data_IF_480047299216
#
_entry.id   IF_480047299216
#
_cell.length_a   1.000
_cell.length_b   1.000
_cell.length_c   1.000
_cell.angle_alpha   90.00
_cell.angle_beta   90.00
_cell.angle_gamma   90.00
#
_symmetry.space_group_name_H-M   'P 1'
#
loop_
_entity.id
_entity.type
_entity.pdbx_description
1 polymer ?
#
# COMPACT_ATOMS: atom_id res chain seq x y z
N UNK A 1 14.30 10.40 8.52
CA UNK A 1 13.28 10.06 7.10
C UNK A 1 12.18 10.56 7.60
N UNK A 2 11.57 11.53 6.96
CA UNK A 2 10.62 12.49 6.79
C UNK A 2 9.79 12.01 5.50
N UNK A 3 7.58 11.18 5.70
CA UNK A 3 7.13 11.02 4.32
C UNK A 3 7.45 12.20 3.31
N UNK A 4 7.65 11.97 2.21
CA UNK A 4 7.80 13.02 1.07
C UNK A 4 6.25 13.48 0.38
N UNK A 5 5.83 12.39 0.60
CA UNK A 5 3.97 12.51 0.08
C UNK A 5 3.05 11.84 1.13
N UNK A 6 2.17 12.33 1.93
CA UNK A 6 1.08 11.89 2.79
C UNK A 6 1.46 10.89 4.17
N UNK A 7 0.48 11.41 5.06
CA UNK A 7 1.32 10.19 6.27
C UNK A 7 0.73 8.93 5.88
N UNK A 8 0.93 7.89 6.48
CA UNK A 8 0.61 6.32 6.35
C UNK A 8 -0.88 6.17 6.70
N UNK A 9 -1.34 6.56 8.18
CA UNK A 9 -2.53 6.83 8.23
C UNK A 9 -3.78 6.66 6.70
N UNK A 10 -3.25 7.90 6.23
CA UNK A 10 -3.51 8.29 5.00
C UNK A 10 -3.80 7.74 3.59
N UNK A 11 -2.63 7.47 3.33
CA UNK A 11 -2.70 5.71 2.35
C UNK A 11 -3.85 4.42 2.72
N UNK A 12 -3.63 4.21 3.98
CA UNK A 12 -4.35 3.04 4.64
C UNK A 12 -5.87 3.69 4.35
N UNK A 13 -6.34 4.56 4.12
CA UNK A 13 -7.71 5.47 4.61
C UNK A 13 -8.12 5.57 3.13
N UNK A 14 -7.25 5.97 2.23
CA UNK A 14 -7.07 5.45 0.19
C UNK A 14 -7.50 4.72 0.07
N UNK A 15 -6.88 3.75 0.29
CA UNK A 15 -6.45 1.95 -0.08
C UNK A 15 -8.19 1.46 0.54
N UNK A 16 -8.78 1.55 1.58
CA UNK A 16 -9.54 1.19 2.49
C UNK A 16 -11.23 1.52 1.30
N UNK A 17 -10.99 2.82 1.22
CA UNK A 17 -12.68 3.38 -0.09
C UNK A 17 -12.12 2.83 -1.15
N UNK A 18 -10.62 2.65 -1.57
CA UNK A 18 -10.80 1.75 -2.63
C UNK A 18 -10.97 0.12 -2.91
N UNK A 19 -11.03 -0.35 -1.52
CA UNK A 19 -12.01 -1.96 -1.61
C UNK A 19 -13.07 -1.61 -0.73
N UNK A 20 -13.72 -0.64 -0.47
CA UNK A 20 -15.42 -0.37 -0.10
C UNK A 20 -14.89 -0.61 1.53
N UNK A 21 -14.14 -0.33 2.39
CA UNK A 21 -14.27 -0.73 3.58
C UNK A 21 -14.23 0.59 4.28
N UNK A 22 -14.76 0.35 5.70
CA UNK A 22 -15.11 1.36 6.37
C UNK A 22 -13.52 2.39 7.28
N UNK A 23 -13.90 3.21 7.62
CA UNK A 23 -13.26 4.45 7.85
C UNK A 23 -13.18 4.22 9.48
N UNK A 24 -12.01 3.66 10.45
CA UNK A 24 -10.57 4.30 9.96
C UNK A 24 -9.85 3.40 9.08
N UNK A 25 -9.24 3.84 8.06
CA UNK A 25 -8.92 2.58 6.93
C UNK A 25 -7.77 1.92 7.53
N UNK A 26 -6.78 2.12 8.51
CA UNK A 26 -5.76 1.25 9.27
C UNK A 26 -6.73 0.50 10.01
N UNK A 27 -7.23 -0.21 10.50
CA UNK A 27 -7.92 -0.98 11.24
C UNK A 27 -8.71 -1.62 10.23
N UNK A 28 -9.48 -1.15 9.71
CA UNK A 28 -10.40 -2.13 8.63
C UNK A 28 -9.09 -3.43 7.66
N UNK A 29 -8.20 -2.48 6.98
CA UNK A 29 -7.62 -3.11 6.29
C UNK A 29 -6.71 -4.46 6.77
N UNK A 30 -6.24 -4.03 8.08
CA UNK A 30 -5.17 -4.94 8.96
C UNK A 30 -6.64 -6.36 8.62
N UNK A 31 -7.41 -5.89 9.30
CA UNK A 31 -8.93 -7.18 9.65
C UNK A 31 -8.44 -7.80 8.73
N UNK A 32 -9.08 -7.25 7.60
CA UNK A 32 -9.21 -8.10 6.24
C UNK A 32 -8.20 -8.70 5.90
N UNK A 33 -7.16 -8.03 6.00
CA UNK A 33 -5.99 -8.53 5.49
C UNK A 33 -5.24 -9.78 5.96
N UNK A 34 -5.35 -9.98 7.28
CA UNK A 34 -5.68 -11.18 7.80
C UNK A 34 -6.09 -12.67 7.20
N UNK A 35 -7.20 -12.40 6.06
CA UNK A 35 -8.20 -13.42 5.13
C UNK A 35 -6.94 -13.28 4.31
N UNK A 36 -6.35 -12.69 3.66
CA UNK A 36 -5.66 -12.62 2.41
C UNK A 36 -3.96 -13.02 2.29
N UNK A 37 -3.82 -13.99 1.27
CA UNK A 37 -2.69 -13.98 0.98
C UNK A 37 -1.62 -12.94 -0.04
N UNK A 38 -0.74 -12.43 0.56
CA UNK A 38 0.01 -11.14 0.46
C UNK A 38 1.01 -11.44 -0.93
N UNK A 39 1.00 -12.66 -1.21
CA UNK A 39 1.60 -12.81 -2.50
C UNK A 39 0.89 -12.99 -3.48
N UNK A 40 -0.25 -13.21 -3.81
CA UNK A 40 -1.05 -12.70 -4.25
C UNK A 40 -1.09 -11.91 -5.32
N UNK A 41 -0.61 -10.34 -5.42
CA UNK A 41 -0.75 -9.74 -5.99
C UNK A 41 0.68 -8.36 -5.60
N UNK A 42 1.62 -8.58 -6.69
CA UNK A 42 2.81 -7.87 -6.27
C UNK A 42 2.75 -6.38 -6.53
N UNK A 43 3.05 -5.93 -5.19
CA UNK A 43 3.06 -4.38 -5.37
C UNK A 43 4.01 -3.82 -5.22
N UNK A 44 4.73 -2.54 -5.78
CA UNK A 44 6.11 -1.89 -6.12
C UNK A 44 5.84 -1.60 -4.70
N UNK A 45 7.56 -1.62 -4.34
CA UNK A 45 8.02 -1.34 -2.75
C UNK A 45 8.58 0.07 -3.32
N UNK A 46 8.22 0.96 -3.73
CA UNK A 46 8.83 2.34 -4.12
C UNK A 46 10.61 2.40 -2.93
N UNK A 47 11.60 2.99 -3.66
CA UNK A 47 12.27 3.56 -3.22
C UNK A 47 13.65 2.48 -2.46
N UNK A 48 13.24 1.09 -2.52
CA UNK A 48 13.82 -0.01 -2.16
C UNK A 48 14.43 -0.42 -3.45
N UNK A 49 15.48 -0.03 -3.84
CA UNK A 49 16.78 -0.24 -5.21
C UNK A 49 17.66 -1.10 -4.42
N UNK A 50 18.56 -1.90 -4.88
CA UNK A 50 19.37 -2.99 -4.35
C UNK A 50 20.28 -2.34 -4.44
N UNK A 51 20.64 -1.03 -5.35
CA UNK A 51 22.07 -0.66 -5.09
C UNK A 51 21.75 0.94 -4.31
N UNK A 52 20.75 1.37 -3.96
CA UNK A 52 20.69 2.38 -3.01
C UNK A 52 22.14 2.31 -2.39
N UNK A 53 22.74 3.96 -2.27
CA UNK A 53 23.95 4.04 -1.66
C UNK A 53 23.44 5.11 -0.42
N UNK A 54 23.50 5.47 1.03
CA UNK A 54 23.46 6.41 1.59
C UNK A 54 23.68 7.99 1.34
N UNK A 55 24.46 7.95 0.16
CA UNK A 55 24.10 9.45 -0.58
C UNK A 55 23.03 9.41 -1.46
N UNK A 56 22.30 8.77 -1.51
CA UNK A 56 21.37 8.87 -2.77
C UNK A 56 20.25 9.97 -2.33
N UNK A 57 19.60 11.22 -2.67
CA UNK A 57 18.78 11.94 -2.23
C UNK A 57 17.14 11.33 -1.99
N UNK A 58 17.32 10.32 -1.71
CA UNK A 58 16.19 9.25 -2.40
C UNK A 58 16.40 8.21 -0.53
N UNK A 59 17.37 8.09 -0.41
CA UNK A 59 17.60 7.00 0.03
C UNK A 59 16.81 6.45 1.76
N UNK A 60 16.56 7.55 2.41
CA UNK A 60 15.59 7.99 3.84
C UNK A 60 14.33 8.09 3.40
N UNK A 61 13.84 8.62 1.89
CA UNK A 61 12.79 8.91 1.59
C UNK A 61 11.93 7.85 1.04
N UNK A 62 10.51 7.95 1.02
CA UNK A 62 8.95 6.80 1.31
C UNK A 62 8.30 7.68 0.56
N UNK A 63 7.40 7.35 -0.44
CA UNK A 63 6.26 7.99 -1.04
C UNK A 63 4.95 6.61 -1.02
N UNK A 64 3.72 7.26 -0.08
CA UNK A 64 2.99 6.12 0.24
C UNK A 64 1.96 7.00 -1.12
N UNK A 65 2.44 7.85 -2.31
CA UNK A 65 1.74 8.15 -3.51
C UNK A 65 1.71 7.60 -3.79
N UNK A 66 3.12 7.19 -4.07
CA UNK A 66 3.30 5.94 -5.70
C UNK A 66 2.87 4.34 -5.03
N UNK A 67 2.77 3.90 -3.98
CA UNK A 67 2.09 2.90 -3.45
C UNK A 67 0.52 3.32 -3.45
N UNK A 68 0.05 3.96 -3.45
CA UNK A 68 -1.92 3.64 -3.60
C UNK A 68 -2.27 4.17 -5.09
N UNK A 69 -0.95 4.83 -6.07
CA UNK A 69 -1.10 5.06 -7.56
C UNK A 69 -1.67 2.99 -7.64
N UNK A 70 -0.74 2.44 -7.51
CA UNK A 70 -0.54 1.26 -7.68
C UNK A 70 -1.40 0.65 -7.30
N UNK A 71 -2.14 0.72 -6.22
CA UNK A 71 -3.35 -0.34 -5.82
C UNK A 71 -4.53 0.37 -6.70
N UNK A 72 -4.82 1.55 -6.71
CA UNK A 72 -5.47 1.92 -7.62
C UNK A 72 -5.77 1.17 -9.20
N UNK A 73 -4.40 1.09 -9.67
CA UNK A 73 -4.35 0.55 -10.94
C UNK A 73 -4.85 -1.17 -10.52
N UNK A 74 -4.30 -1.65 -10.13
CA UNK A 74 -4.46 -3.02 -9.43
C UNK A 74 -6.20 -3.25 -9.60
N UNK A 75 -6.81 -2.55 -8.69
CA UNK A 75 -8.24 -2.59 -8.10
C UNK A 75 -8.81 -2.24 -9.45
N UNK A 76 -8.52 -1.41 -10.27
CA UNK A 76 -8.74 -1.13 -11.83
C UNK A 76 -8.83 -1.98 -12.57
N UNK A 77 -7.51 -2.90 -12.26
CA UNK A 77 -7.63 -4.32 -13.23
C UNK A 77 -8.05 -5.41 -12.80
N UNK A 78 -8.55 -5.59 -11.53
CA UNK A 78 -9.32 -6.79 -11.32
C UNK A 78 -10.96 -6.71 -10.83
N UNK A 79 -10.92 -5.12 -11.94
CA UNK A 79 -12.51 -4.58 -11.59
C UNK A 79 -13.99 -5.88 -12.16
N UNK A 80 -14.75 -6.31 -12.00
CA UNK A 80 -15.73 -6.84 -12.53
C UNK A 80 -16.82 -5.68 -13.25
N UNK A 81 -17.02 -4.97 -11.98
CA UNK A 81 -18.12 -4.22 -12.37
C UNK A 81 -17.91 -2.40 -11.77
N UNK A 82 -19.01 -1.74 -11.61
CA UNK A 82 -18.50 -0.05 -10.97
C UNK A 82 -19.85 0.23 -9.88
N UNK A 83 -18.98 0.77 -9.21
CA UNK A 83 -20.06 1.38 -7.78
C UNK A 83 -21.15 2.46 -8.81
N UNK A 84 -21.85 2.97 -7.97
CA UNK A 84 -23.03 3.73 -7.78
C UNK A 84 -22.31 4.85 -8.55
N UNK A 85 -21.29 5.13 -7.96
CA UNK A 85 -20.63 6.42 -8.41
C UNK A 85 -19.28 6.22 -9.72
N UNK A 86 -19.31 5.35 -10.01
CA UNK A 86 -18.72 4.64 -11.37
C UNK A 86 -16.81 4.22 -10.46
N UNK A 87 -17.24 4.57 -9.54
CA UNK A 87 -15.96 3.71 -8.91
C UNK A 87 -15.56 1.90 -9.34
N UNK A 88 -14.36 1.40 -9.52
CA UNK A 88 -14.63 0.53 -10.02
C UNK A 88 -14.54 -0.56 -8.74
N UNK A 89 -15.24 -1.74 -8.29
CA UNK A 89 -15.61 -2.86 -7.78
C UNK A 89 -15.21 -3.82 -8.02
N UNK A 90 -14.58 -4.70 -6.82
CA UNK A 90 -13.85 -6.03 -7.27
C UNK A 90 -14.59 -6.84 -6.50
N UNK A 91 -14.36 -7.68 -6.41
CA UNK A 91 -15.26 -9.46 -5.91
C UNK A 91 -14.79 -9.18 -4.48
N UNK A 92 -15.47 -9.63 -3.46
CA UNK A 92 -15.70 -9.79 -2.24
C UNK A 92 -14.14 -10.75 -1.60
N UNK A 93 -13.93 -11.62 -2.32
CA UNK A 93 -12.76 -12.63 -2.27
C UNK A 93 -11.76 -12.21 -2.85
N UNK A 94 -11.33 -10.93 -3.66
CA UNK A 94 -10.38 -10.40 -3.72
C UNK A 94 -9.54 -10.01 -2.89
N UNK A 95 -10.79 -8.65 -2.09
CA UNK A 95 -10.82 -7.75 -1.59
C UNK A 95 -9.31 -7.96 -0.45
N UNK A 96 -9.45 -9.39 0.49
CA UNK A 96 -8.24 -9.25 1.33
C UNK A 96 -7.38 -9.59 0.37
N UNK A 97 -7.10 -10.43 -0.48
CA UNK A 97 -5.31 -10.38 -1.04
C UNK A 97 -4.61 -9.11 -1.18
N UNK A 98 -5.72 -8.10 -1.72
CA UNK A 98 -5.05 -6.99 -2.26
C UNK A 98 -5.31 -5.76 -1.10
N UNK A 99 -5.56 -5.96 0.17
CA UNK A 99 -5.18 -5.63 1.66
C UNK A 99 -3.89 -5.99 2.16
N UNK A 100 -3.77 -7.21 1.75
CA UNK A 100 -2.64 -7.90 2.20
C UNK A 100 -1.52 -7.91 1.84
N UNK A 101 -1.13 -7.26 0.45
CA UNK A 101 -0.47 -6.85 -0.34
C UNK A 101 -0.16 -5.68 -0.03
N UNK A 102 -1.07 -5.09 -0.02
CA UNK A 102 -0.75 -3.30 0.37
C UNK A 102 -0.29 -3.01 1.58
N UNK A 103 -0.87 -3.94 2.91
CA UNK A 103 0.05 -3.99 4.23
C UNK A 103 1.35 -4.69 4.20
N UNK A 104 1.84 -5.43 3.51
CA UNK A 104 2.98 -6.26 3.54
C UNK A 104 3.80 -5.10 2.68
N UNK A 105 3.66 -4.85 1.23
CA UNK A 105 4.57 -3.57 0.61
C UNK A 105 4.93 -2.63 2.00
N UNK A 106 3.64 -1.70 2.71
CA UNK A 106 3.93 -0.80 3.11
C UNK A 106 4.77 -0.67 4.51
N UNK A 107 4.54 -2.05 4.96
CA UNK A 107 5.06 -2.45 6.64
C UNK A 107 6.70 -2.91 6.09
N UNK A 108 6.77 -3.31 5.10
CA UNK A 108 7.87 -4.02 4.25
C UNK A 108 8.83 -2.50 4.01
N UNK A 109 8.20 -1.63 3.46
CA UNK A 109 9.49 -0.33 3.15
C UNK A 109 9.25 0.62 4.69
N UNK A 110 8.44 0.35 5.61
CA UNK A 110 9.06 1.17 6.84
C UNK A 110 9.87 0.43 7.38
N UNK A 111 9.95 -0.94 7.77
CA UNK A 111 11.06 -1.58 8.30
C UNK A 111 12.45 -1.62 7.90
N UNK A 112 12.73 -1.72 6.09
CA UNK A 112 13.74 -1.49 5.80
C UNK A 112 14.31 -0.04 5.69
N UNK A 113 13.69 0.98 5.81
CA UNK A 113 14.11 2.35 6.23
C UNK A 113 13.96 2.86 7.82
N UNK A 114 13.29 1.91 8.80
CA UNK A 114 14.03 2.09 10.22
C UNK A 114 15.36 1.32 10.06
N UNK A 115 15.51 0.44 9.79
CA UNK A 115 16.95 -0.71 10.08
C UNK A 115 18.02 0.20 9.52
N UNK A 116 17.74 0.93 8.04
CA UNK A 116 19.21 1.93 7.76
C UNK A 116 19.39 3.24 8.73
N UNK A 117 18.04 3.70 9.70
CA UNK A 117 18.26 4.83 10.50
C UNK A 117 18.40 4.42 11.71
N UNK A 118 18.74 3.22 12.19
CA UNK A 118 19.45 2.55 13.39
C UNK A 118 20.59 2.11 13.38
N UNK A 119 21.06 1.82 12.19
CA UNK A 119 22.40 0.86 11.80
C UNK A 119 23.59 2.50 11.87
N UNK A 120 22.62 3.82 11.50
CA UNK A 120 24.14 5.24 11.74
C UNK A 120 24.60 5.21 13.17
#
# INVERSE_FOLDING_TARGET
GQTRDDAAGEAFDKVAKLLGLPYPGGPAIERIAREGDARKHRLPRPMLRGNQRPEDPDFYDFSFSGLKTAVGDLVRSLADGAGASGEPVIADDEKPHVAAAFQEAAVEVLVAKTVRAVEE
#
